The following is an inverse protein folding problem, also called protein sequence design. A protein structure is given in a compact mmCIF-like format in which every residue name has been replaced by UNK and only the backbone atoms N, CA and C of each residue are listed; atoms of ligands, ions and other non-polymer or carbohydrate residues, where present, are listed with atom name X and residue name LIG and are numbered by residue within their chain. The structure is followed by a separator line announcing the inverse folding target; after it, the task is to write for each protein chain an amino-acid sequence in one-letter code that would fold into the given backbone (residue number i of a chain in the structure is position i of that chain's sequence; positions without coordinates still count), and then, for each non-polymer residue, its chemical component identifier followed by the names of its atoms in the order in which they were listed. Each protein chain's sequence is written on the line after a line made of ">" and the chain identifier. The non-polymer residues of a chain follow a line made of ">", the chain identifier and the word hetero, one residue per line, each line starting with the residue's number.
data_IF_555311447260
#
_entry.id   IF_555311447260
#
_cell.length_a   1.000
_cell.length_b   1.000
_cell.length_c   1.000
_cell.angle_alpha   90.00
_cell.angle_beta   90.00
_cell.angle_gamma   90.00
#
_symmetry.space_group_name_H-M   'P 1'
#
loop_
_entity.id
_entity.type
_entity.pdbx_description
1 polymer ?
#
# COMPACT_ATOMS: atom_id res chain seq x y z
N UNK A 1 -2.62 -33.75 -14.39
CA UNK A 1 -2.14 -32.84 -15.07
C UNK A 1 -3.33 -31.63 -14.95
N UNK A 2 -3.37 -30.76 -14.02
CA UNK A 2 -4.26 -29.61 -13.96
C UNK A 2 -3.81 -28.72 -15.05
N UNK A 3 -5.19 -28.21 -15.81
CA UNK A 3 -4.52 -27.39 -16.76
C UNK A 3 -4.92 -26.23 -15.44
N UNK A 4 -4.60 -25.07 -15.63
CA UNK A 4 -5.33 -23.48 -14.68
C UNK A 4 -6.44 -23.14 -15.87
N UNK A 5 -7.71 -23.03 -15.46
CA UNK A 5 -8.80 -22.60 -16.48
C UNK A 5 -8.33 -21.16 -16.53
N UNK A 6 -8.09 -20.52 -18.17
CA UNK A 6 -7.79 -19.38 -18.30
C UNK A 6 -8.67 -18.55 -17.59
N UNK A 7 -8.32 -17.48 -16.79
CA UNK A 7 -8.60 -16.66 -16.27
C UNK A 7 -9.18 -15.68 -17.51
N UNK A 8 -10.31 -15.15 -17.28
CA UNK A 8 -11.00 -14.54 -18.17
C UNK A 8 -9.78 -12.90 -17.93
N UNK A 9 -9.70 -12.35 -19.45
CA UNK A 9 -9.26 -11.26 -19.10
C UNK A 9 -9.46 -10.27 -18.39
N UNK A 10 -8.65 -10.09 -17.33
CA UNK A 10 -8.42 -9.26 -16.29
C UNK A 10 -8.17 -7.96 -17.05
N UNK A 11 -8.61 -7.10 -17.11
CA UNK A 11 -8.01 -5.58 -17.17
C UNK A 11 -6.99 -5.27 -16.19
N UNK A 12 -5.72 -5.16 -16.83
CA UNK A 12 -4.55 -4.36 -15.94
C UNK A 12 -4.87 -3.09 -16.43
N UNK A 13 -4.46 -2.24 -15.19
CA UNK A 13 -4.40 -0.63 -15.22
C UNK A 13 -2.87 -0.25 -14.76
N UNK A 14 -2.37 0.45 -15.50
CA UNK A 14 -1.25 1.28 -15.07
C UNK A 14 -1.61 2.95 -15.05
N UNK A 15 -0.63 3.22 -13.50
CA UNK A 15 -0.72 4.61 -13.74
C UNK A 15 0.91 4.93 -13.35
N UNK A 16 1.37 5.85 -13.93
CA UNK A 16 2.63 6.19 -13.83
C UNK A 16 2.69 7.76 -13.01
N UNK A 17 3.48 8.40 -12.26
CA UNK A 17 4.15 9.87 -11.83
C UNK A 17 2.95 10.58 -11.21
N UNK A 18 1.92 9.75 -10.76
CA UNK A 18 0.78 10.19 -10.30
C UNK A 18 1.03 11.54 -9.09
N UNK A 19 0.58 12.36 -8.90
CA UNK A 19 0.71 13.44 -7.91
C UNK A 19 -0.12 12.59 -6.31
N UNK A 20 1.15 12.69 -5.38
CA UNK A 20 0.49 11.85 -3.77
C UNK A 20 0.55 13.36 -3.26
N UNK A 21 -0.57 13.23 -2.00
CA UNK A 21 -0.53 14.68 -1.63
C UNK A 21 0.45 14.11 -0.40
N UNK A 22 1.43 15.13 -0.12
CA UNK A 22 2.30 15.46 0.94
C UNK A 22 2.02 15.74 2.64
N UNK A 23 1.47 15.17 3.57
CA UNK A 23 1.24 15.67 5.01
C UNK A 23 2.28 15.53 5.73
N UNK A 24 2.78 16.48 5.44
CA UNK A 24 4.36 16.93 6.40
C UNK A 24 3.65 16.71 7.87
N UNK A 25 2.62 17.46 8.27
CA UNK A 25 2.11 17.05 9.85
C UNK A 25 1.99 15.44 10.26
N UNK A 26 1.67 14.67 9.48
CA UNK A 26 1.66 13.75 10.06
C UNK A 26 2.95 12.84 10.19
N UNK A 27 3.74 13.20 8.95
CA UNK A 27 4.96 12.57 9.16
C UNK A 27 6.10 12.89 10.73
N UNK A 28 5.69 13.91 11.08
CA UNK A 28 5.91 15.21 12.22
C UNK A 28 5.93 14.62 13.67
N UNK A 29 4.47 14.09 13.10
CA UNK A 29 3.39 13.50 14.35
C UNK A 29 4.12 12.49 14.57
N UNK A 30 3.87 11.56 13.64
CA UNK A 30 4.68 10.17 13.73
C UNK A 30 5.97 10.10 14.09
N UNK A 31 6.98 11.28 13.81
CA UNK A 31 8.19 11.43 14.21
C UNK A 31 8.38 11.30 15.65
N UNK A 32 7.46 12.43 16.46
CA UNK A 32 7.70 12.72 17.68
C UNK A 32 6.77 11.31 18.74
N UNK A 33 5.84 10.44 18.28
CA UNK A 33 5.25 9.64 18.35
C UNK A 33 7.03 8.36 18.89
N UNK A 34 7.74 8.27 17.87
CA UNK A 34 8.48 7.67 17.68
C UNK A 34 10.10 8.03 18.44
N UNK A 35 9.60 9.39 19.02
CA UNK A 35 11.28 9.83 19.99
C UNK A 35 12.29 10.25 19.26
N UNK A 36 11.75 10.72 17.67
CA UNK A 36 13.01 11.21 17.21
C UNK A 36 13.42 12.56 17.59
N UNK A 37 14.89 12.51 17.78
CA UNK A 37 15.29 14.18 18.26
C UNK A 37 15.84 14.49 16.94
N UNK A 38 15.19 15.32 16.40
CA UNK A 38 15.20 15.93 14.83
C UNK A 38 16.41 17.08 15.05
N UNK A 39 16.04 17.77 16.15
CA UNK A 39 17.39 18.82 16.37
C UNK A 39 18.84 18.11 16.07
N UNK A 40 19.18 17.04 17.23
CA UNK A 40 20.24 16.24 16.87
C UNK A 40 20.52 16.04 15.54
N UNK A 41 19.46 15.88 14.63
CA UNK A 41 20.23 15.59 13.12
C UNK A 41 20.12 16.69 12.36
N UNK A 42 20.76 18.04 13.22
CA UNK A 42 20.34 19.30 12.32
C UNK A 42 19.23 19.94 11.67
N UNK A 43 17.78 19.35 11.99
CA UNK A 43 16.65 19.85 11.78
C UNK A 43 16.17 20.82 12.81
N UNK A 44 16.79 21.84 13.01
CA UNK A 44 16.81 22.30 14.60
C UNK A 44 15.38 23.14 14.51
N UNK A 45 14.67 23.37 13.60
CA UNK A 45 13.16 23.65 13.88
C UNK A 45 12.13 23.18 13.32
N UNK A 46 10.67 23.55 12.98
CA UNK A 46 9.99 22.82 12.43
C UNK A 46 10.02 22.88 10.94
N UNK A 47 10.11 23.98 10.64
CA UNK A 47 10.29 24.99 8.98
C UNK A 47 11.63 23.91 8.41
N UNK A 48 13.11 23.43 8.76
CA UNK A 48 13.76 23.00 8.53
C UNK A 48 13.54 21.42 8.16
N UNK A 49 12.86 21.24 9.45
CA UNK A 49 11.93 19.37 8.77
C UNK A 49 11.18 19.17 8.03
N UNK A 50 10.35 20.62 7.66
CA UNK A 50 9.13 20.63 6.24
C UNK A 50 9.82 20.78 5.37
N UNK A 51 11.04 21.51 4.73
CA UNK A 51 11.76 21.57 4.10
C UNK A 51 12.38 20.28 3.89
N UNK A 52 13.32 19.03 4.53
CA UNK A 52 13.44 18.17 4.48
C UNK A 52 12.55 17.26 3.93
N UNK A 53 11.46 17.01 4.29
CA UNK A 53 10.56 16.23 4.20
C UNK A 53 9.90 16.94 2.58
N UNK A 54 10.07 17.98 2.44
CA UNK A 54 9.33 18.68 1.03
C UNK A 54 10.78 18.03 -0.24
N UNK A 55 11.67 18.27 -0.06
CA UNK A 55 12.86 17.61 -0.66
C UNK A 55 12.76 15.57 -0.33
N UNK A 56 12.33 15.51 0.04
CA UNK A 56 11.80 13.79 -0.09
C UNK A 56 10.72 13.53 -1.00
N UNK A 57 10.20 14.22 -0.86
CA UNK A 57 8.41 14.32 -2.08
C UNK A 57 9.15 14.51 -3.34
N UNK A 58 10.40 15.16 -3.58
CA UNK A 58 10.79 15.61 -5.01
C UNK A 58 10.92 14.39 -5.41
N UNK A 59 11.94 13.37 -4.51
CA UNK A 59 12.31 11.98 -5.21
C UNK A 59 11.63 10.91 -5.55
N UNK A 60 10.16 11.09 -5.20
CA UNK A 60 9.04 10.13 -4.81
C UNK A 60 9.07 10.16 -7.15
N UNK A 61 8.55 8.78 -7.47
CA UNK A 61 8.15 8.39 -8.88
C UNK A 61 7.23 7.73 -8.41
N UNK A 62 5.68 8.11 -7.84
CA UNK A 62 4.97 6.79 -7.56
C UNK A 62 4.33 6.25 -8.60
N UNK A 63 3.80 4.86 -8.36
CA UNK A 63 3.54 4.22 -9.96
C UNK A 63 2.83 2.67 -9.23
N UNK A 64 1.21 2.83 -9.76
CA UNK A 64 0.76 2.09 -9.17
C UNK A 64 0.28 0.90 -10.34
N UNK A 65 -0.20 -0.36 -10.36
CA UNK A 65 -0.59 -1.13 -11.08
C UNK A 65 -1.64 -1.90 -10.24
N UNK A 66 -3.14 -2.07 -11.51
CA UNK A 66 -4.21 -2.99 -10.38
C UNK A 66 -4.93 -3.74 -11.12
N UNK A 67 -5.82 -4.60 -10.81
CA UNK A 67 -6.54 -5.12 -11.68
C UNK A 67 -8.32 -5.64 -10.60
N UNK A 68 -9.08 -5.77 -11.17
CA UNK A 68 -10.33 -6.48 -10.44
C UNK A 68 -10.44 -7.73 -10.15
N UNK A 69 -10.51 -8.20 -9.41
CA UNK A 69 -10.86 -9.96 -8.51
C UNK A 69 -11.93 -9.75 -8.52
N UNK A 70 -12.95 -10.72 -9.48
CA UNK A 70 -14.51 -11.03 -9.70
C UNK A 70 -14.69 -11.90 -8.53
N UNK A 71 -15.69 -11.92 -7.61
CA UNK A 71 -16.13 -13.04 -6.76
C UNK A 71 -16.07 -13.94 -6.53
N UNK A 72 -16.10 -14.50 -7.75
CA UNK A 72 -15.13 -16.07 -7.74
C UNK A 72 -13.72 -16.33 -8.51
N UNK A 73 -12.69 -15.45 -8.14
CA UNK A 73 -11.41 -15.51 -8.01
C UNK A 73 -10.55 -15.69 -6.77
N UNK A 74 -10.19 -17.00 -6.84
CA UNK A 74 -9.42 -17.81 -5.44
C UNK A 74 -8.39 -16.51 -4.95
N UNK A 75 -7.51 -15.75 -5.78
CA UNK A 75 -6.81 -15.14 -4.79
C UNK A 75 -7.58 -13.79 -4.15
N UNK A 76 -9.08 -13.95 -4.71
CA UNK A 76 -10.06 -12.88 -3.47
C UNK A 76 -10.04 -13.20 -2.46
N UNK A 77 -10.32 -15.02 -2.54
CA UNK A 77 -10.52 -15.94 -1.89
C UNK A 77 -9.93 -15.83 -0.34
N UNK A 78 -8.52 -16.02 -0.92
CA UNK A 78 -7.10 -16.09 -0.20
C UNK A 78 -7.20 -15.10 0.69
N UNK A 79 -6.79 -13.90 0.08
CA UNK A 79 -7.15 -12.33 0.42
C UNK A 79 -8.10 -12.61 1.69
N UNK A 80 -9.22 -12.19 1.47
CA UNK A 80 -10.30 -12.55 2.13
C UNK A 80 -10.61 -12.89 3.21
N UNK A 81 -10.17 -14.45 3.51
CA UNK A 81 -10.66 -15.07 4.19
C UNK A 81 -12.30 -15.71 3.90
N UNK A 82 -13.14 -15.04 2.87
CA UNK A 82 -14.03 -15.20 2.72
C UNK A 82 -14.84 -15.35 0.82
N UNK A 83 -15.44 -16.57 1.05
CA UNK A 83 -15.70 -16.45 -0.78
C UNK A 83 -16.86 -15.75 -1.51
N UNK A 84 -16.64 -15.16 -2.39
CA UNK A 84 -17.60 -13.82 -3.06
C UNK A 84 -17.42 -12.66 -2.65
N UNK A 85 -16.22 -12.47 -2.17
CA UNK A 85 -15.36 -11.21 -2.27
C UNK A 85 -15.25 -10.64 -3.65
N UNK A 86 -15.74 -9.19 -4.51
CA UNK A 86 -15.04 -9.20 -4.97
C UNK A 86 -13.98 -7.77 -4.91
N UNK A 87 -13.08 -7.28 -5.32
CA UNK A 87 -11.74 -6.76 -4.97
C UNK A 87 -11.05 -6.11 -5.84
N UNK A 88 -10.34 -5.03 -5.65
CA UNK A 88 -8.97 -4.74 -6.41
C UNK A 88 -7.83 -5.05 -5.76
N UNK A 89 -7.30 -5.59 -6.73
CA UNK A 89 -5.47 -5.86 -5.99
C UNK A 89 -5.01 -5.22 -7.02
N UNK A 90 -3.55 -4.44 -6.23
CA UNK A 90 -2.85 -3.84 -6.82
C UNK A 90 -1.26 -3.80 -6.04
N UNK A 91 -0.33 -3.15 -6.89
CA UNK A 91 0.84 -2.97 -6.24
C UNK A 91 1.30 -0.89 -6.52
N UNK A 92 2.04 -0.43 -5.54
CA UNK A 92 2.74 0.71 -5.87
C UNK A 92 3.59 0.56 -5.08
N UNK A 93 4.30 1.37 -6.00
CA UNK A 93 5.96 1.32 -5.51
C UNK A 93 6.27 3.14 -5.52
N UNK A 94 6.98 3.61 -4.70
CA UNK A 94 7.66 5.31 -5.06
C UNK A 94 8.71 5.41 -5.81
N UNK A 95 9.10 4.45 -6.44
CA UNK A 95 10.41 4.68 -7.23
C UNK A 95 11.76 4.44 -7.10
N UNK A 96 12.66 3.75 -8.00
CA UNK A 96 13.98 3.58 -7.75
C UNK A 96 14.74 4.66 -7.01
N UNK A 97 14.47 5.99 -7.85
CA UNK A 97 15.42 7.28 -6.83
C UNK A 97 15.15 7.87 -5.90
N UNK A 98 13.48 7.54 -5.22
CA UNK A 98 13.18 7.60 -3.86
C UNK A 98 14.41 6.71 -2.55
N UNK A 99 14.90 5.35 -3.42
CA UNK A 99 15.31 4.48 -2.26
C UNK A 99 16.83 5.22 -2.83
N UNK A 100 17.05 5.53 -3.65
CA UNK A 100 18.58 5.83 -4.00
C UNK A 100 19.13 7.25 -3.29
N UNK A 101 18.02 8.09 -3.11
CA UNK A 101 17.90 9.13 -2.01
C UNK A 101 18.28 8.76 -0.51
N UNK A 102 17.63 7.81 -0.04
CA UNK A 102 17.52 7.44 0.87
C UNK A 102 19.14 6.75 1.48
N UNK A 103 19.66 5.92 0.18
CA UNK A 103 20.94 4.84 -0.02
C UNK A 103 22.01 6.40 0.53
N UNK A 104 21.84 7.06 0.59
CA UNK A 104 23.03 8.22 0.86
C UNK A 104 22.89 8.60 2.10
N UNK A 105 21.96 8.70 2.42
CA UNK A 105 22.00 9.42 4.12
C UNK A 105 22.55 8.51 5.54
N UNK A 106 23.79 8.93 5.62
CA UNK A 106 24.45 8.84 6.77
C UNK A 106 24.09 8.33 8.45
N UNK A 107 22.77 9.60 8.66
CA UNK A 107 22.82 9.92 9.64
C UNK A 107 21.13 8.91 10.15
N UNK A 108 21.45 8.25 11.45
CA UNK A 108 20.50 7.01 11.92
C UNK A 108 18.97 7.71 11.78
N UNK A 109 19.13 9.18 12.60
CA UNK A 109 17.72 9.66 12.93
C UNK A 109 16.99 10.11 11.66
N UNK A 110 17.74 10.62 10.78
CA UNK A 110 17.65 10.99 9.18
C UNK A 110 16.87 9.83 8.45
N UNK A 111 17.40 8.66 8.64
CA UNK A 111 16.84 7.51 7.79
C UNK A 111 15.59 6.98 9.21
N UNK A 112 15.51 7.25 9.95
CA UNK A 112 13.98 6.61 10.61
C UNK A 112 13.41 7.66 10.19
N UNK A 113 13.48 9.07 10.48
CA UNK A 113 12.29 10.37 9.71
C UNK A 113 11.89 9.51 7.94
N UNK A 114 12.90 9.14 7.27
CA UNK A 114 13.11 8.90 5.98
C UNK A 114 11.77 7.47 5.90
N UNK A 115 11.73 6.53 6.47
CA UNK A 115 11.38 5.33 6.63
C UNK A 115 9.81 5.80 6.94
N UNK A 116 9.58 6.27 7.96
CA UNK A 116 8.23 7.13 8.62
C UNK A 116 7.97 7.83 7.51
N UNK A 117 8.13 8.97 5.97
CA UNK A 117 7.80 9.34 5.80
C UNK A 117 7.19 8.40 4.22
N UNK A 118 8.11 7.61 3.77
CA UNK A 118 7.91 6.25 2.64
C UNK A 118 6.72 5.80 3.13
N UNK A 119 6.77 5.64 4.50
CA UNK A 119 5.42 4.53 4.62
C UNK A 119 4.02 5.16 4.99
N UNK A 120 4.54 6.53 4.55
CA UNK A 120 2.56 7.67 4.91
C UNK A 120 3.05 7.98 3.27
N UNK A 121 3.77 8.07 2.62
CA UNK A 121 3.83 8.24 1.37
C UNK A 121 3.18 6.91 0.40
N UNK A 122 3.47 5.74 1.10
CA UNK A 122 2.92 4.58 0.49
C UNK A 122 1.34 4.84 0.57
N UNK A 123 1.21 4.97 1.81
CA UNK A 123 -0.57 4.88 2.74
C UNK A 123 -1.21 5.85 1.78
N UNK A 124 -1.20 7.00 1.45
CA UNK A 124 -1.14 8.24 0.72
C UNK A 124 -1.71 7.79 -0.51
N UNK A 125 -0.59 7.38 -0.99
CA UNK A 125 -0.18 6.93 -2.64
C UNK A 125 -1.73 5.73 -2.67
N UNK A 126 -1.89 4.68 -1.47
CA UNK A 126 -3.24 3.67 -1.81
C UNK A 126 -4.30 4.13 -1.61
N UNK A 127 -4.30 5.28 -1.05
CA UNK A 127 -5.51 5.97 -0.51
C UNK A 127 -6.41 6.53 -1.87
N UNK A 128 -5.26 7.67 -2.84
CA UNK A 128 -5.14 8.16 -3.90
C UNK A 128 -5.66 7.01 -4.69
N UNK A 129 -5.00 5.55 -4.70
CA UNK A 129 -5.91 4.73 -5.91
C UNK A 129 -7.37 4.80 -5.38
N UNK A 130 -7.88 4.55 -4.22
CA UNK A 130 -9.08 4.09 -3.25
C UNK A 130 -10.32 5.45 -3.99
N UNK A 131 -9.80 6.63 -3.98
CA UNK A 131 -9.97 7.32 -4.18
C UNK A 131 -11.04 7.54 -5.79
N UNK A 132 -9.75 6.88 -6.75
CA UNK A 132 -9.70 6.85 -7.96
C UNK A 132 -11.12 5.83 -8.16
N UNK A 133 -10.97 4.27 -7.44
CA UNK A 133 -11.60 3.51 -7.81
C UNK A 133 -12.89 3.73 -6.81
N UNK A 134 -13.05 4.59 -5.77
CA UNK A 134 -14.52 5.32 -5.50
C UNK A 134 -15.40 5.51 -6.75
N UNK A 135 -14.95 6.62 -7.21
CA UNK A 135 -15.35 6.98 -8.66
C UNK A 135 -16.48 6.22 -9.28
N UNK A 136 -15.38 4.83 -9.55
CA UNK A 136 -15.87 3.80 -10.43
C UNK A 136 -16.84 3.08 -10.47
N UNK A 137 -16.82 2.71 -8.91
CA UNK A 137 -17.54 1.80 -7.89
C UNK A 137 -19.03 2.12 -7.24
N UNK A 138 -19.14 3.76 -7.10
CA UNK A 138 -20.18 4.17 -6.61
C UNK A 138 -21.43 4.08 -7.40
N UNK A 139 -21.14 3.98 -8.84
CA UNK A 139 -22.46 4.02 -9.97
C UNK A 139 -22.79 2.56 -9.72
N UNK A 140 -21.79 1.40 -9.72
CA UNK A 140 -22.03 0.29 -9.83
C UNK A 140 -23.07 -0.17 -8.70
N UNK A 141 -23.13 0.45 -7.52
CA UNK A 141 -23.57 0.07 -6.45
C UNK A 141 -22.72 -0.19 -4.84
N UNK A 142 -21.46 0.17 -5.59
CA UNK A 142 -20.50 -0.91 -4.47
C UNK A 142 -20.17 0.45 -3.62
N UNK A 143 -19.52 0.22 -2.53
CA UNK A 143 -18.77 1.10 -1.37
C UNK A 143 -17.48 0.47 -0.86
N UNK A 144 -16.38 1.11 -1.53
CA UNK A 144 -14.95 0.64 -0.68
C UNK A 144 -14.62 0.24 0.68
N UNK A 145 -13.78 -0.70 1.20
CA UNK A 145 -13.65 -0.97 2.17
C UNK A 145 -12.44 -0.09 2.35
N UNK A 146 -11.33 -0.30 3.74
CA UNK A 146 -10.21 0.41 3.64
C UNK A 146 -8.80 -0.79 3.16
N UNK A 147 -8.20 -0.35 3.06
CA UNK A 147 -6.83 -1.17 2.08
C UNK A 147 -6.50 -2.51 3.10
N UNK A 148 -6.38 -3.58 2.46
CA UNK A 148 -5.80 -4.59 2.96
C UNK A 148 -4.34 -4.51 2.84
N UNK A 149 -3.69 -4.71 3.51
CA UNK A 149 -2.14 -4.51 3.11
C UNK A 149 -1.60 -5.97 3.02
N UNK A 150 -1.08 -6.55 2.35
CA UNK A 150 -0.62 -8.28 2.26
C UNK A 150 0.91 -8.18 2.22
N UNK A 151 1.55 -7.11 2.09
CA UNK A 151 2.52 -6.40 1.87
C UNK A 151 2.82 -4.89 1.81
N UNK A 152 3.47 -4.45 2.92
CA UNK A 152 4.14 -3.04 2.67
C UNK A 152 5.94 -2.85 3.13
N UNK A 153 6.61 -2.11 2.33
CA UNK A 153 7.92 -2.03 2.87
C UNK A 153 8.22 -0.29 2.55
N UNK A 154 8.75 0.11 3.79
CA UNK A 154 9.04 -0.25 5.44
C UNK A 154 7.84 -0.45 5.89
N UNK A 155 7.10 -1.86 6.46
CA UNK A 155 6.03 -1.83 7.26
C UNK A 155 5.45 -0.67 7.55
N UNK A 156 4.14 -0.69 7.42
CA UNK A 156 3.14 0.15 8.39
C UNK A 156 3.36 0.01 10.00
N UNK A 157 3.78 0.69 10.64
CA UNK A 157 2.99 0.46 12.26
C UNK A 157 2.17 0.77 12.49
N UNK A 158 1.48 -0.40 12.49
CA UNK A 158 0.09 -1.01 13.06
C UNK A 158 1.02 -1.27 14.63
N UNK A 159 0.24 -0.31 15.84
CA UNK A 159 1.17 -0.56 17.23
C UNK A 159 1.43 -1.58 17.58
N UNK A 160 2.09 -2.41 17.18
CA UNK A 160 2.52 -3.34 17.94
C UNK A 160 3.98 -3.82 17.23
N UNK A 161 5.02 -3.51 18.54
CA UNK A 161 6.16 -3.57 18.45
C UNK A 161 6.67 -4.99 17.79
N UNK A 162 6.92 -5.52 16.96
CA UNK A 162 7.02 -6.56 16.27
C UNK A 162 8.00 -6.92 15.17
N UNK A 163 9.61 -7.26 15.50
CA UNK A 163 10.49 -6.98 14.66
C UNK A 163 10.10 -7.57 13.09
N UNK A 164 10.53 -7.55 12.08
CA UNK A 164 10.28 -7.70 10.83
C UNK A 164 10.38 -9.01 10.87
N UNK A 165 9.60 -10.33 11.58
CA UNK A 165 9.69 -11.28 11.43
C UNK A 165 9.64 -11.69 9.80
N UNK A 166 10.88 -12.88 9.26
CA UNK A 166 10.63 -13.32 7.98
C UNK A 166 9.36 -13.63 7.16
N UNK A 167 8.65 -13.28 6.36
CA UNK A 167 7.52 -13.27 5.93
C UNK A 167 7.06 -14.61 5.87
N UNK A 168 6.02 -15.11 6.29
CA UNK A 168 5.23 -16.58 6.17
C UNK A 168 5.34 -17.53 4.98
N UNK A 169 5.95 -18.23 5.09
CA UNK A 169 5.98 -18.89 3.25
C UNK A 169 5.01 -19.10 2.33
N UNK A 170 3.60 -18.68 3.19
CA UNK A 170 2.04 -18.49 2.52
C UNK A 170 2.10 -17.56 2.08
N UNK A 171 2.70 -16.25 2.93
CA UNK A 171 2.79 -15.43 2.38
C UNK A 171 3.49 -15.27 0.98
N UNK A 172 4.38 -15.88 0.57
CA UNK A 172 5.37 -15.68 -0.63
C UNK A 172 4.82 -16.18 -1.14
N UNK A 173 4.00 -17.05 -1.61
CA UNK A 173 3.25 -17.84 -2.73
C UNK A 173 2.28 -17.00 -3.00
N UNK A 174 1.37 -16.69 -2.24
CA UNK A 174 0.48 -15.08 -2.19
C UNK A 174 0.89 -13.85 -3.33
N UNK A 175 2.20 -13.67 -2.96
CA UNK A 175 2.98 -12.30 -3.35
C UNK A 175 3.46 -12.75 -4.70
N UNK A 176 3.92 -13.96 -5.06
CA UNK A 176 4.04 -14.35 -6.38
C UNK A 176 2.75 -14.11 -7.34
N UNK A 177 1.67 -14.39 -6.78
CA UNK A 177 1.03 -14.86 -7.79
C UNK A 177 0.34 -13.75 -7.76
N UNK A 178 0.31 -12.93 -7.12
CA UNK A 178 -0.36 -11.58 -7.25
C UNK A 178 0.33 -10.71 -8.32
N UNK A 179 2.35 -10.85 -7.89
CA UNK A 179 3.46 -10.28 -8.91
C UNK A 179 2.91 -10.42 -10.31
N UNK A 180 2.77 -11.74 -10.46
CA UNK A 180 2.45 -12.91 -11.74
C UNK A 180 1.01 -11.94 -12.09
N UNK A 181 0.40 -12.11 -11.63
CA UNK A 181 -1.07 -11.43 -11.84
C UNK A 181 -0.98 -9.99 -12.37
N UNK A 182 -0.56 -9.52 -11.55
CA UNK A 182 -0.38 -7.54 -11.49
C UNK A 182 0.76 -7.31 -12.65
N UNK A 183 1.30 -8.09 -13.55
CA UNK A 183 2.54 -7.88 -14.22
C UNK A 183 3.61 -6.60 -13.36
N UNK A 184 4.05 -6.33 -12.75
CA UNK A 184 4.42 -5.55 -11.47
C UNK A 184 5.72 -4.92 -12.29
N UNK A 185 6.42 -5.86 -12.78
CA UNK A 185 7.93 -5.26 -14.06
C UNK A 185 7.08 -4.38 -14.60
N UNK A 186 5.79 -3.99 -14.91
CA UNK A 186 5.50 -3.02 -15.99
C UNK A 186 5.41 -1.56 -15.17
N UNK A 187 5.65 -1.23 -13.60
CA UNK A 187 5.81 -0.66 -13.04
C UNK A 187 7.51 -0.47 -12.16
N UNK A 188 8.41 -1.05 -12.83
CA UNK A 188 9.35 -1.24 -12.49
C UNK A 188 9.62 -1.93 -10.88
N UNK A 189 8.81 -3.29 -10.68
CA UNK A 189 8.81 -3.82 -9.73
C UNK A 189 9.81 -5.10 -9.58
N UNK A 190 10.72 -5.24 -9.61
CA UNK A 190 10.97 -6.93 -9.81
C UNK A 190 11.03 -7.42 -8.38
N UNK A 191 10.79 -9.07 -8.18
CA UNK A 191 11.04 -10.01 -6.87
C UNK A 191 11.69 -10.54 -6.58
N UNK A 192 12.84 -10.64 -6.44
CA UNK A 192 13.74 -12.18 -6.80
C UNK A 192 14.32 -12.57 -5.13
N UNK A 193 14.66 -13.81 -4.87
CA UNK A 193 14.80 -14.49 -4.08
C UNK A 193 14.22 -13.94 -2.19
N UNK A 194 13.04 -13.52 -2.44
CA UNK A 194 12.16 -12.67 -1.67
C UNK A 194 12.64 -11.36 -0.90
N UNK A 195 13.14 -10.73 -2.06
CA UNK A 195 13.49 -9.38 -1.95
C UNK A 195 12.94 -8.83 -3.20
N UNK A 196 12.10 -7.11 -3.06
CA UNK A 196 11.79 -6.37 -3.94
C UNK A 196 12.69 -5.23 -4.03
N UNK A 197 12.53 -5.25 -5.57
CA UNK A 197 13.48 -4.14 -5.60
C UNK A 197 12.27 -2.99 -7.29
N UNK A 198 12.05 -1.88 -6.37
CA UNK A 198 12.33 -1.13 -4.65
C UNK A 198 11.90 -1.92 -4.31
N UNK A 199 12.40 -1.55 -2.50
CA UNK A 199 11.90 -1.76 -1.55
C UNK A 199 10.76 -1.25 -0.71
N UNK A 200 10.50 0.34 -1.30
CA UNK A 200 9.72 0.89 -0.95
C UNK A 200 8.31 0.52 -1.85
N UNK A 201 7.47 -0.40 -1.01
CA UNK A 201 6.72 -1.37 -2.08
C UNK A 201 5.20 -1.29 -1.37
N UNK A 202 4.14 -1.06 -1.77
CA UNK A 202 3.12 -1.86 -1.02
C UNK A 202 2.28 -2.52 -2.21
N UNK A 203 1.61 -3.65 -1.36
CA UNK A 203 0.62 -4.64 -2.14
C UNK A 203 -0.41 -4.63 -1.68
N UNK A 204 -1.54 -4.55 -2.22
CA UNK A 204 -2.53 -4.07 -1.24
C UNK A 204 -4.06 -4.92 -2.09
N UNK A 205 -4.73 -5.41 -1.67
CA UNK A 205 -6.55 -5.29 -1.81
C UNK A 205 -7.29 -3.84 -1.31
N UNK A 206 -8.38 -4.00 -2.27
CA UNK A 206 -9.53 -2.87 -1.74
C UNK A 206 -10.94 -3.85 -2.12
N UNK A 207 -11.23 -4.28 -1.07
CA UNK A 207 -12.81 -4.88 -1.19
C UNK A 207 -13.95 -4.02 -1.44
N UNK A 208 -14.79 -4.55 -2.17
CA UNK A 208 -15.64 -3.83 -2.84
C UNK A 208 -17.44 -4.21 -2.15
N UNK A 209 -17.66 -3.61 -1.40
CA UNK A 209 -18.92 -3.93 -0.65
C UNK A 209 -20.52 -3.67 -1.52
N UNK A 210 -21.03 -4.35 -1.38
CA UNK A 210 -22.43 -4.17 -1.94
C UNK A 210 -23.45 -2.97 -1.09
N UNK A 211 -24.08 -1.43 -1.17
CA UNK A 211 -24.57 -1.23 -0.48
C UNK A 211 -26.00 -1.40 0.40
N UNK A 212 -26.18 -2.69 -0.52
CA UNK A 212 -27.65 -3.26 0.13
C UNK A 212 -27.48 -4.09 1.05
N UNK A 213 -25.77 -4.90 1.53
CA UNK A 213 -25.57 -5.67 1.98
C UNK A 213 -25.44 -5.02 3.54
N UNK A 214 -24.64 -3.58 3.34
CA UNK A 214 -24.43 -2.79 4.69
C UNK A 214 -25.29 -2.33 5.29
N UNK A 215 -26.65 -2.14 4.58
CA UNK A 215 -27.61 -1.68 5.50
C UNK A 215 -28.42 -3.09 6.62
N UNK A 216 -28.13 -4.27 5.55
CA UNK A 216 -28.82 -5.50 6.51
C UNK A 216 -28.05 -5.78 7.70
N UNK A 217 -26.74 -5.70 8.10
CA UNK A 217 -25.86 -5.74 8.81
C UNK A 217 -25.66 -4.68 10.10
N UNK A 218 -26.04 -3.50 9.60
CA UNK A 218 -26.61 -2.36 10.83
C UNK A 218 -28.21 -2.94 11.40
N UNK A 219 -29.05 -3.13 10.74
CA UNK A 219 -30.23 -3.67 10.80
C UNK A 219 -30.16 -4.75 12.04
N UNK A 220 -29.47 -6.05 11.80
CA UNK A 220 -29.34 -6.52 12.76
C UNK A 220 -28.55 -6.15 14.37
N UNK A 221 -27.21 -5.47 13.95
CA UNK A 221 -26.78 -5.27 14.96
C UNK A 221 -27.60 -4.21 16.15
N UNK A 222 -28.41 -3.43 15.68
CA UNK A 222 -29.23 -2.62 16.29
C UNK A 222 -30.65 -3.12 16.98
N UNK A 223 -30.89 -4.82 16.66
CA UNK A 223 -32.31 -5.46 17.05
C UNK A 223 -31.74 -6.15 17.83
N UNK A 224 -30.32 -5.87 18.60
CA UNK A 224 -30.04 -6.81 19.39
C UNK A 224 -29.53 -6.07 21.24
N UNK A 225 -30.36 -4.90 21.35
CA UNK A 225 -29.93 -4.56 22.73
C UNK A 225 -31.21 -4.49 23.74
#
# INVERSE_FOLDING_TARGET
>A
MFRPKRRGNLVMRKIKNFKIPIYTYDILRRARKHKLDLPSAGLVDENAAKEYIAGLALAIEPSTVFTHLPQQDPIAAKISGRAGTRMTAGALTLGGTFESRLAKTGEETLRRLERIAGAIFLETGVNVVKELLASESEPEGFELENPVYIHSSPPQETASSVEPTAVPLFENELIKELFTLLETEKIGVGFEAGVFTPKYLAIFAIPWISKKKKKTEQKKDKGRV
#
